data_IF_523702991420
#
_entry.id   IF_523702991420
#
_cell.length_a   1.000
_cell.length_b   1.000
_cell.length_c   1.000
_cell.angle_alpha   90.00
_cell.angle_beta   90.00
_cell.angle_gamma   90.00
#
_symmetry.space_group_name_H-M   'P 1'
#
loop_
_entity.id
_entity.type
_entity.pdbx_description
1 polymer ?
#
# COMPACT_ATOMS: atom_id res chain seq x y z
N UNK A 1 19.88 15.02 -7.22
CA UNK A 1 19.54 14.42 -6.03
C UNK A 1 17.73 13.90 -6.63
N UNK A 2 18.06 12.56 -5.97
CA UNK A 2 16.57 11.97 -6.67
C UNK A 2 16.00 12.03 -5.14
N UNK A 3 14.57 12.57 -4.54
CA UNK A 3 13.98 12.36 -3.45
C UNK A 3 12.37 11.28 -3.71
N UNK A 4 11.95 10.76 -2.96
CA UNK A 4 10.94 10.06 -3.54
C UNK A 4 10.54 9.73 -1.80
N UNK A 5 9.19 9.82 -1.83
CA UNK A 5 8.14 9.15 -1.18
C UNK A 5 8.08 7.42 -1.05
N UNK A 6 8.79 6.86 -0.23
CA UNK A 6 8.82 4.99 -0.10
C UNK A 6 7.46 5.07 -0.20
N UNK A 7 6.60 5.62 0.24
CA UNK A 7 5.01 5.55 1.06
C UNK A 7 4.18 5.02 -0.78
N UNK A 8 4.62 5.42 -1.83
CA UNK A 8 4.64 5.36 -3.14
C UNK A 8 4.24 3.76 -3.60
N UNK A 9 5.65 3.06 -2.88
CA UNK A 9 5.46 1.29 -3.48
C UNK A 9 4.94 0.36 -2.31
N UNK A 10 4.01 1.36 -1.38
CA UNK A 10 3.15 0.72 -0.42
C UNK A 10 1.54 0.27 -1.46
N UNK A 11 1.81 -0.67 -1.65
CA UNK A 11 0.01 -1.19 -2.35
C UNK A 11 -1.03 -0.72 -0.62
N UNK A 12 -2.14 -0.28 -0.94
CA UNK A 12 -3.29 -0.69 -0.19
C UNK A 12 -3.96 -1.54 -0.21
N UNK A 13 -3.73 -2.35 -1.05
CA UNK A 13 -3.75 -4.14 -0.90
C UNK A 13 -2.64 -4.59 -0.35
N UNK A 14 -2.70 -5.18 0.94
CA UNK A 14 -0.86 -5.42 1.40
C UNK A 14 -0.69 -6.55 0.53
N UNK A 15 0.25 -6.83 -0.23
CA UNK A 15 1.14 -8.34 -0.82
C UNK A 15 2.25 -7.97 -0.17
N UNK A 16 2.73 -9.42 -0.18
CA UNK A 16 3.83 -9.94 0.48
C UNK A 16 4.86 -9.18 0.44
N UNK A 17 5.40 -8.17 -0.51
CA UNK A 17 6.91 -7.59 -1.36
C UNK A 17 6.20 -6.15 -0.27
N UNK A 18 5.37 -5.46 -0.26
CA UNK A 18 4.90 -4.43 1.04
C UNK A 18 4.94 -4.84 2.09
N UNK A 19 4.27 -6.26 2.73
CA UNK A 19 3.92 -6.78 3.91
C UNK A 19 5.68 -6.81 4.43
N UNK A 20 6.56 -7.60 3.42
CA UNK A 20 7.57 -8.30 4.14
C UNK A 20 8.90 -7.07 3.81
N UNK A 21 8.88 -6.36 2.88
CA UNK A 21 9.92 -5.62 2.65
C UNK A 21 9.91 -3.69 2.74
N UNK A 22 8.71 -3.25 2.23
CA UNK A 22 8.28 -1.60 2.04
C UNK A 22 7.87 -1.30 3.50
N UNK A 23 6.70 -1.48 3.93
CA UNK A 23 6.67 -1.66 5.20
C UNK A 23 7.57 -1.44 6.80
N UNK A 24 8.35 -3.18 6.47
CA UNK A 24 9.29 -2.83 7.70
C UNK A 24 10.36 -1.55 7.55
N UNK A 25 10.52 -1.01 5.71
CA UNK A 25 11.67 0.40 5.98
C UNK A 25 10.49 1.07 6.31
N UNK A 26 9.54 2.04 5.91
CA UNK A 26 8.73 2.77 6.23
C UNK A 26 8.33 3.03 7.83
N UNK A 27 8.28 1.68 8.18
CA UNK A 27 8.36 1.99 9.90
C UNK A 27 9.35 1.95 10.93
N UNK A 28 10.88 2.22 9.58
CA UNK A 28 12.35 2.48 10.19
C UNK A 28 12.42 0.85 11.38
N UNK A 29 12.19 -0.18 10.64
CA UNK A 29 12.58 -1.27 11.09
C UNK A 29 13.98 -2.32 10.42
N UNK A 30 13.84 -1.67 9.21
CA UNK A 30 14.93 -1.93 8.27
C UNK A 30 15.45 -0.69 8.25
N UNK A 31 17.28 -0.54 8.89
CA UNK A 31 18.23 0.58 7.96
C UNK A 31 18.91 0.11 7.04
N UNK A 32 18.54 1.12 6.05
CA UNK A 32 19.37 0.69 4.43
C UNK A 32 20.42 2.00 5.32
N UNK A 33 21.32 1.50 3.95
CA UNK A 33 22.79 1.76 3.96
C UNK A 33 22.64 2.97 3.65
N UNK A 34 23.66 3.86 4.77
CA UNK A 34 23.56 5.67 4.26
C UNK A 34 24.59 6.04 2.70
N UNK A 35 24.96 5.01 2.59
CA UNK A 35 26.50 5.04 1.35
C UNK A 35 26.53 3.48 1.22
N UNK A 36 26.71 3.53 -0.32
CA UNK A 36 27.22 2.78 -1.20
C UNK A 36 28.38 2.76 -1.85
N UNK A 37 29.69 2.15 -1.39
CA UNK A 37 30.65 2.53 -1.97
C UNK A 37 30.87 1.91 -3.41
N UNK A 38 32.11 2.39 -4.33
CA UNK A 38 32.70 2.51 -5.59
C UNK A 38 32.62 0.99 -5.92
N UNK A 39 33.44 0.32 -4.48
CA UNK A 39 33.95 -1.38 -4.44
C UNK A 39 32.89 -1.84 -4.45
N UNK A 40 31.88 -1.77 -4.07
CA UNK A 40 30.84 -2.76 -3.51
C UNK A 40 30.51 -3.10 -5.25
N UNK A 41 30.60 -4.69 -4.84
CA UNK A 41 29.55 -5.41 -6.28
C UNK A 41 28.13 -4.82 -7.24
N UNK A 42 26.94 -4.34 -5.96
CA UNK A 42 26.02 -3.82 -6.53
C UNK A 42 25.87 -2.31 -6.62
N UNK A 43 27.35 -1.60 -6.50
CA UNK A 43 27.00 -0.17 -7.18
C UNK A 43 27.11 -0.16 -8.32
N UNK A 44 27.63 -0.83 -9.66
CA UNK A 44 26.94 -0.55 -10.98
C UNK A 44 25.43 -0.83 -11.25
N UNK A 45 24.96 -1.50 -10.45
CA UNK A 45 23.88 -1.80 -10.92
C UNK A 45 22.84 -0.58 -10.38
N UNK A 46 23.36 -0.65 -9.02
CA UNK A 46 21.93 0.69 -8.20
C UNK A 46 22.59 1.95 -9.10
N UNK A 47 23.75 2.26 -9.60
CA UNK A 47 24.26 3.24 -10.54
C UNK A 47 23.14 3.72 -12.16
N UNK A 48 23.35 2.21 -12.61
CA UNK A 48 22.72 1.96 -13.76
C UNK A 48 21.20 2.18 -13.19
N UNK A 49 20.21 1.34 -12.37
CA UNK A 49 19.09 1.89 -11.95
C UNK A 49 18.43 3.34 -11.73
N UNK A 50 19.36 3.83 -10.95
CA UNK A 50 19.39 5.09 -10.79
C UNK A 50 19.40 6.17 -12.05
N UNK A 51 20.28 6.19 -12.58
CA UNK A 51 20.82 6.65 -14.16
C UNK A 51 18.96 6.44 -15.27
N UNK A 52 18.88 5.14 -15.04
CA UNK A 52 17.32 4.95 -15.78
C UNK A 52 16.26 5.49 -14.86
N UNK A 53 16.24 5.72 -13.79
CA UNK A 53 15.06 6.54 -12.80
C UNK A 53 14.78 7.82 -13.30
N UNK A 54 16.38 8.78 -13.63
CA UNK A 54 16.57 9.96 -13.92
C UNK A 54 16.02 10.22 -15.51
N UNK A 55 16.74 9.26 -16.61
CA UNK A 55 16.50 9.66 -17.52
C UNK A 55 14.63 8.95 -17.92
N UNK A 56 14.17 8.59 -17.39
CA UNK A 56 12.79 7.91 -17.43
C UNK A 56 12.06 9.09 -17.20
N UNK A 57 12.05 9.81 -15.62
CA UNK A 57 11.44 11.00 -15.24
C UNK A 57 11.72 12.27 -16.07
N UNK A 58 12.11 12.29 -16.93
CA UNK A 58 12.45 13.44 -17.79
C UNK A 58 12.27 13.30 -18.98
N UNK A 59 11.61 12.35 -19.57
CA UNK A 59 10.85 12.13 -21.10
C UNK A 59 9.56 11.61 -21.33
N UNK A 60 9.00 11.86 -19.58
CA UNK A 60 7.14 11.15 -18.88
C UNK A 60 6.84 11.26 -20.30
N UNK A 61 7.27 10.27 -20.80
CA UNK A 61 6.19 9.32 -22.15
C UNK A 61 5.15 8.21 -21.28
N UNK A 62 3.93 8.25 -22.20
CA UNK A 62 2.77 7.60 -21.66
C UNK A 62 3.28 6.28 -20.43
N UNK A 63 3.08 5.83 -19.62
CA UNK A 63 3.10 4.70 -18.38
C UNK A 63 5.02 4.99 -17.65
N UNK A 64 5.38 6.25 -17.52
CA UNK A 64 6.46 6.62 -16.85
C UNK A 64 6.47 6.13 -15.87
N UNK A 65 5.53 6.29 -14.85
CA UNK A 65 4.95 6.19 -13.46
C UNK A 65 5.29 4.18 -13.44
N UNK A 66 4.95 3.84 -14.20
CA UNK A 66 5.32 2.08 -13.66
C UNK A 66 6.47 2.20 -13.96
N UNK A 67 7.00 2.33 -15.02
CA UNK A 67 8.90 2.24 -15.11
C UNK A 67 9.56 2.59 -13.86
N UNK A 68 9.23 3.66 -13.03
CA UNK A 68 9.81 4.85 -12.01
C UNK A 68 9.32 3.41 -10.90
N UNK A 69 8.35 3.21 -10.83
CA UNK A 69 7.92 1.69 -9.77
C UNK A 69 8.52 0.85 -10.07
N UNK A 70 8.86 -0.17 -11.26
CA UNK A 70 9.78 -1.28 -11.51
C UNK A 70 11.31 -0.75 -10.94
N UNK A 71 11.74 0.02 -11.49
CA UNK A 71 13.05 0.31 -11.34
C UNK A 71 13.15 0.73 -9.80
N UNK A 72 12.20 1.22 -9.06
CA UNK A 72 12.64 1.05 -7.45
C UNK A 72 12.23 -0.05 -7.02
N UNK A 73 11.40 -0.75 -7.16
CA UNK A 73 11.47 -2.28 -6.68
C UNK A 73 12.45 -2.94 -7.19
N UNK A 74 13.04 -2.92 -8.32
CA UNK A 74 14.90 -3.53 -8.49
C UNK A 74 15.67 -3.12 -7.67
N UNK A 75 15.39 -1.50 -6.99
CA UNK A 75 16.70 -0.78 -6.60
C UNK A 75 16.42 -1.59 -5.13
N UNK A 76 15.27 -1.86 -4.78
CA UNK A 76 15.41 -2.63 -3.52
C UNK A 76 15.59 -3.73 -3.12
N UNK A 77 14.86 -4.42 -4.33
CA UNK A 77 15.52 -5.84 -4.39
C UNK A 77 17.07 -6.15 -4.33
N UNK A 78 17.63 -5.64 -5.19
CA UNK A 78 19.19 -5.66 -4.91
C UNK A 78 19.56 -5.00 -3.60
N UNK A 79 19.32 -4.59 -2.82
CA UNK A 79 19.89 -3.76 -1.84
C UNK A 79 19.28 -5.12 -0.46
N UNK A 80 18.28 -5.69 -0.95
CA UNK A 80 17.94 -7.02 0.36
C UNK A 80 18.51 -8.29 -0.39
N UNK A 81 18.64 -8.76 -1.55
CA UNK A 81 20.03 -9.83 -1.89
C UNK A 81 21.03 -9.85 -1.57
N UNK A 82 21.77 -8.62 -1.38
CA UNK A 82 23.49 -7.97 -0.73
C UNK A 82 23.61 -8.00 0.72
N UNK A 83 21.92 -8.43 1.24
CA UNK A 83 21.81 -7.96 2.60
C UNK A 83 22.61 -7.16 3.71
N UNK A 84 22.45 -5.95 2.39
CA UNK A 84 23.01 -4.75 3.15
C UNK A 84 21.49 -4.10 3.96
N UNK A 85 20.26 -4.61 4.41
CA UNK A 85 19.87 -3.89 5.18
C UNK A 85 20.32 -4.29 6.73
N UNK A 86 20.30 -3.46 7.68
CA UNK A 86 20.35 -3.95 8.88
C UNK A 86 19.10 -3.64 9.46
N UNK A 87 18.59 -5.16 10.09
CA UNK A 87 17.75 -5.21 10.96
C UNK A 87 17.80 -4.87 12.60
N UNK A 88 16.94 -3.96 13.01
CA UNK A 88 17.24 -3.89 14.45
C UNK A 88 16.91 -5.33 15.22
N UNK A 89 17.82 -5.87 16.03
CA UNK A 89 17.79 -7.04 17.10
C UNK A 89 16.53 -7.21 17.35
N UNK A 90 15.29 -6.61 17.55
CA UNK A 90 13.96 -7.17 17.94
C UNK A 90 13.26 -8.02 16.44
N UNK A 91 13.89 -8.35 15.50
CA UNK A 91 13.12 -9.02 14.37
C UNK A 91 12.67 -10.39 13.86
N UNK A 92 13.79 -11.30 14.99
CA UNK A 92 13.70 -12.55 14.87
C UNK A 92 12.69 -13.32 15.50
N UNK A 93 11.44 -12.72 16.38
CA UNK A 93 10.36 -13.20 16.67
C UNK A 93 9.02 -13.05 16.09
N UNK A 94 9.29 -11.90 14.92
CA UNK A 94 8.26 -11.66 14.55
C UNK A 94 7.81 -12.01 13.26
N UNK A 95 8.36 -12.99 12.62
CA UNK A 95 8.11 -14.07 11.71
C UNK A 95 6.91 -14.45 11.79
N UNK A 96 6.89 -15.41 12.99
CA UNK A 96 5.11 -16.06 13.30
C UNK A 96 4.02 -15.14 13.53
N UNK A 97 4.32 -13.82 13.73
CA UNK A 97 3.45 -12.62 14.01
C UNK A 97 3.02 -12.17 12.47
N UNK A 98 3.70 -11.90 11.75
CA UNK A 98 3.91 -11.17 9.96
C UNK A 98 2.06 -11.75 9.68
N UNK A 99 2.58 -13.42 9.82
CA UNK A 99 1.59 -14.43 9.22
C UNK A 99 0.03 -14.36 9.97
N UNK A 100 0.14 -14.30 11.01
CA UNK A 100 -0.96 -13.77 11.51
C UNK A 100 -1.90 -12.64 11.80
N UNK A 101 -1.01 -11.39 10.93
CA UNK A 101 -1.42 -10.18 10.31
C UNK A 101 -2.26 -10.55 8.91
N UNK A 102 -1.45 -11.11 8.18
CA UNK A 102 -2.17 -12.17 7.17
C UNK A 102 -2.85 -12.68 7.04
N UNK A 103 -3.59 -13.54 7.41
CA UNK A 103 -5.01 -13.75 8.02
C UNK A 103 -6.05 -12.91 8.00
N UNK A 104 -5.66 -12.33 9.51
CA UNK A 104 -6.62 -10.68 9.75
C UNK A 104 -6.61 -9.54 8.30
N UNK A 105 -5.43 -9.64 7.37
CA UNK A 105 -5.89 -8.83 6.20
C UNK A 105 -6.66 -9.85 5.28
N UNK A 106 -6.76 -10.97 4.93
CA UNK A 106 -6.94 -11.99 4.13
C UNK A 106 -8.82 -12.09 4.48
N UNK A 107 -9.10 -11.92 6.35
CA UNK A 107 -10.50 -12.48 6.20
C UNK A 107 -11.07 -10.79 6.09
N UNK A 108 -10.55 -9.42 6.23
CA UNK A 108 -10.70 -8.39 6.14
C UNK A 108 -11.05 -8.42 3.79
N UNK A 109 -10.26 -8.81 3.20
CA UNK A 109 -10.55 -8.72 2.15
C UNK A 109 -12.01 -9.34 1.78
N UNK A 110 -11.83 -10.62 2.01
CA UNK A 110 -12.96 -11.47 1.67
C UNK A 110 -14.15 -11.02 2.39
N UNK A 111 -14.42 -9.92 3.64
CA UNK A 111 -15.41 -9.50 4.38
C UNK A 111 -15.53 -8.24 4.06
N UNK A 112 -15.07 -7.47 3.16
CA UNK A 112 -14.80 -6.39 3.52
C UNK A 112 -16.51 -5.03 3.21
N UNK A 113 -17.35 -6.24 2.76
CA UNK A 113 -18.87 -5.51 2.40
C UNK A 113 -19.98 -5.32 3.35
N UNK A 114 -19.37 -6.30 4.49
CA UNK A 114 -19.88 -7.20 6.03
C UNK A 114 -19.50 -6.18 7.09
N UNK A 115 -19.86 -5.60 8.01
CA UNK A 115 -19.92 -5.52 9.26
C UNK A 115 -18.47 -6.60 9.68
N UNK A 116 -17.25 -5.59 9.99
CA UNK A 116 -16.33 -6.35 10.15
C UNK A 116 -15.79 -5.90 12.10
N UNK A 117 -15.85 -6.99 12.84
CA UNK A 117 -15.66 -6.49 14.05
C UNK A 117 -13.84 -7.00 14.81
N UNK A 118 -14.09 -6.09 15.44
CA UNK A 118 -12.00 -5.95 15.66
C UNK A 118 -12.13 -7.29 16.45
N UNK A 119 -13.04 -7.47 17.21
CA UNK A 119 -12.86 -8.77 18.31
C UNK A 119 -12.70 -10.29 17.18
N UNK A 120 -13.58 -10.25 15.98
CA UNK A 120 -13.42 -11.28 15.46
C UNK A 120 -11.52 -11.25 15.09
N UNK A 121 -10.99 -9.98 14.11
CA UNK A 121 -10.03 -9.57 13.62
C UNK A 121 -8.40 -10.28 15.00
N UNK A 122 -8.91 -10.23 16.41
CA UNK A 122 -8.02 -10.45 17.17
C UNK A 122 -8.39 -11.94 17.58
N UNK A 123 -9.18 -12.33 17.45
CA UNK A 123 -9.10 -13.73 17.83
C UNK A 123 -8.64 -14.63 16.08
N UNK A 124 -8.82 -14.10 15.44
CA UNK A 124 -7.92 -14.76 14.16
C UNK A 124 -6.83 -14.53 14.73
N UNK A 125 -6.18 -13.61 14.70
CA UNK A 125 -4.36 -13.64 15.14
C UNK A 125 -4.08 -14.40 16.66
N UNK A 126 -4.68 -14.65 17.36
CA UNK A 126 -5.04 -15.27 18.77
C UNK A 126 -4.56 -14.11 19.68
N UNK A 127 -5.06 -12.77 19.60
CA UNK A 127 -4.14 -11.47 20.40
C UNK A 127 -5.70 -11.54 20.85
N UNK A 128 -5.81 -10.88 22.08
CA UNK A 128 -6.89 -9.78 22.78
C UNK A 128 -6.68 -8.10 21.67
N UNK A 129 -8.06 -8.00 22.21
CA UNK A 129 -8.31 -6.52 21.01
C UNK A 129 -7.02 -5.68 21.56
N UNK A 130 -6.53 -4.85 22.75
CA UNK A 130 -6.33 -3.73 22.68
C UNK A 130 -4.79 -4.12 21.68
N UNK A 131 -4.09 -5.63 21.96
CA UNK A 131 -2.77 -5.91 21.73
C UNK A 131 -2.93 -6.16 19.78
N UNK A 132 -3.88 -6.57 19.25
CA UNK A 132 -4.01 -6.44 17.77
C UNK A 132 -4.25 -5.27 17.31
N UNK A 133 -4.47 -4.64 17.68
CA UNK A 133 -5.23 -2.89 17.40
C UNK A 133 -3.60 -2.64 17.57
N UNK A 134 -2.53 -2.46 18.41
CA UNK A 134 -0.98 -2.08 18.51
C UNK A 134 -0.73 -2.74 17.70
N UNK A 135 -0.40 -4.12 17.23
CA UNK A 135 0.06 -4.93 16.57
C UNK A 135 -0.04 -4.60 14.93
N UNK A 136 -1.57 -4.24 14.57
CA UNK A 136 -1.76 -4.03 13.28
C UNK A 136 -1.53 -2.65 12.75
N UNK A 137 -1.46 -2.03 13.96
CA UNK A 137 -0.96 -0.56 13.18
C UNK A 137 0.65 -0.50 13.03
N UNK A 138 1.51 -0.82 13.62
CA UNK A 138 2.69 -1.52 13.98
C UNK A 138 3.10 -2.04 12.14
N UNK A 139 2.41 -2.97 12.05
CA UNK A 139 2.58 -3.86 11.27
C UNK A 139 2.10 -3.02 9.77
N UNK A 140 0.98 -2.42 9.50
CA UNK A 140 0.47 -1.64 8.55
C UNK A 140 0.70 -0.40 8.39
N UNK A 141 0.83 -0.02 9.63
CA UNK A 141 1.25 1.35 9.67
C UNK A 141 -0.45 2.29 9.33
N UNK A 142 -1.14 1.79 9.97
CA UNK A 142 -2.90 2.56 9.44
C UNK A 142 -3.75 1.54 10.94
N UNK A 143 -4.90 2.11 11.84
CA UNK A 143 -5.49 1.79 12.34
C UNK A 143 -6.46 0.59 11.91
N UNK A 144 -6.80 -0.67 12.46
CA UNK A 144 -7.82 -1.59 11.35
C UNK A 144 -8.83 -1.05 10.63
N UNK A 145 -9.38 0.25 11.22
CA UNK A 145 -10.22 0.76 11.01
C UNK A 145 -9.98 1.59 9.44
N UNK A 146 -9.24 2.27 9.90
CA UNK A 146 -8.40 3.03 8.83
C UNK A 146 -8.14 2.10 7.59
N UNK A 147 -7.89 0.99 7.99
CA UNK A 147 -7.41 0.29 6.64
C UNK A 147 -8.58 -0.40 5.95
N UNK A 148 -9.27 -0.99 6.86
CA UNK A 148 -10.88 -1.47 6.47
C UNK A 148 -11.41 0.10 5.38
N UNK A 149 -11.39 0.86 6.16
CA UNK A 149 -12.28 2.39 5.21
C UNK A 149 -11.45 2.37 3.97
N UNK A 150 -9.78 2.15 4.15
CA UNK A 150 -9.08 2.59 3.04
C UNK A 150 -9.62 1.20 1.66
N UNK A 151 -9.55 0.65 2.63
CA UNK A 151 -9.77 -1.00 1.28
C UNK A 151 -11.17 -0.61 0.37
N UNK A 152 -11.94 -0.26 1.31
CA UNK A 152 -13.48 -0.12 0.63
C UNK A 152 -13.36 0.80 -0.42
N UNK A 153 -12.63 2.51 0.09
CA UNK A 153 -12.86 2.81 -0.64
C UNK A 153 -11.98 2.55 -1.93
N UNK A 154 -11.02 2.05 -2.35
CA UNK A 154 -10.59 1.00 -3.13
C UNK A 154 -11.37 0.42 -4.23
N UNK A 155 -12.33 -0.37 -3.70
CA UNK A 155 -12.99 -1.15 -4.39
C UNK A 155 -13.88 -0.43 -4.98
N UNK A 156 -14.53 0.69 -4.01
CA UNK A 156 -15.39 2.04 -5.10
C UNK A 156 -14.70 2.60 -5.58
N UNK A 157 -13.75 3.12 -6.07
CA UNK A 157 -12.79 3.53 -7.12
C UNK A 157 -12.82 2.96 -8.25
N UNK A 158 -12.40 1.26 -7.86
CA UNK A 158 -12.75 0.27 -9.25
C UNK A 158 -14.03 -0.05 -9.66
N UNK A 159 -14.90 0.44 -9.08
CA UNK A 159 -16.59 -0.11 -9.22
C UNK A 159 -17.10 1.59 -10.22
N UNK A 160 -16.51 2.50 -9.79
CA UNK A 160 -16.85 3.96 -10.05
C UNK A 160 -16.46 4.37 -11.70
N UNK A 161 -15.07 3.68 -12.13
CA UNK A 161 -14.87 3.69 -12.97
C UNK A 161 -14.97 2.65 -13.97
N UNK A 162 -15.43 1.58 -13.72
CA UNK A 162 -15.59 0.73 -14.92
C UNK A 162 -17.01 -0.21 -14.48
N UNK A 163 -18.13 0.60 -14.30
CA UNK A 163 -19.76 0.35 -14.20
C UNK A 163 -20.16 1.63 -13.87
N UNK A 164 -21.60 1.61 -14.47
CA UNK A 164 -22.65 2.92 -14.57
C UNK A 164 -23.61 2.47 -13.09
N UNK A 165 -23.17 1.88 -12.32
CA UNK A 165 -23.67 1.59 -10.90
C UNK A 165 -23.75 2.63 -10.21
N UNK A 166 -25.11 3.48 -9.61
CA UNK A 166 -25.38 4.37 -8.64
C UNK A 166 -24.20 4.28 -8.00
N UNK A 167 -24.00 5.65 -7.40
CA UNK A 167 -22.84 6.27 -6.54
C UNK A 167 -23.46 5.55 -4.99
N UNK A 168 -24.63 5.81 -4.77
CA UNK A 168 -25.72 5.20 -3.30
C UNK A 168 -24.81 3.97 -3.27
N UNK A 169 -25.58 3.14 -4.43
CA UNK A 169 -25.46 1.61 -4.63
C UNK A 169 -24.50 1.31 -4.22
N UNK A 170 -23.05 2.01 -5.08
CA UNK A 170 -21.79 1.47 -5.12
C UNK A 170 -21.50 1.56 -3.18
N UNK A 171 -21.73 3.09 -3.15
CA UNK A 171 -21.23 2.62 -1.16
C UNK A 171 -21.99 1.78 -0.38
N UNK A 172 -22.86 1.21 -0.79
CA UNK A 172 -23.39 0.51 0.18
C UNK A 172 -22.82 -1.16 -0.44
N UNK A 173 -22.62 -1.57 -1.70
CA UNK A 173 -22.07 -2.54 -2.06
C UNK A 173 -20.69 -2.95 -1.34
N UNK A 174 -20.18 -1.56 -1.24
CA UNK A 174 -18.54 -1.41 -0.92
C UNK A 174 -18.39 -1.80 1.11
N UNK A 175 -19.64 -1.85 1.62
CA UNK A 175 -19.76 -1.77 2.74
C UNK A 175 -20.10 -0.49 3.86
N UNK A 176 -20.13 0.49 3.21
CA UNK A 176 -20.90 2.00 3.72
C UNK A 176 -22.01 2.02 4.37
N UNK A 177 -22.83 2.22 5.76
CA UNK A 177 -23.47 2.12 6.20
C UNK A 177 -24.28 3.66 5.67
N UNK A 178 -23.44 4.45 5.64
CA UNK A 178 -24.27 6.32 5.22
C UNK A 178 -22.86 6.63 4.38
N UNK A 179 -23.82 7.00 3.13
CA UNK A 179 -23.83 7.71 1.78
C UNK A 179 -22.99 8.94 1.55
N UNK A 180 -23.55 9.50 2.68
CA UNK A 180 -22.64 10.95 3.17
C UNK A 180 -21.46 10.62 3.44
N UNK A 181 -21.02 10.21 4.85
CA UNK A 181 -19.62 9.84 5.07
C UNK A 181 -18.84 8.85 4.26
N UNK A 182 -19.52 8.27 3.06
CA UNK A 182 -18.62 7.39 2.12
C UNK A 182 -18.49 8.71 1.19
N UNK A 183 -19.03 9.73 0.64
CA UNK A 183 -18.76 10.66 -0.25
C UNK A 183 -17.47 11.98 0.60
N UNK A 184 -18.11 12.22 1.82
CA UNK A 184 -17.12 12.84 2.64
C UNK A 184 -15.51 11.85 2.33
N UNK A 185 -15.44 10.81 3.08
CA UNK A 185 -14.22 10.02 3.07
C UNK A 185 -13.65 9.29 1.60
N UNK A 186 -14.54 9.50 0.55
CA UNK A 186 -13.63 9.49 -0.66
C UNK A 186 -12.81 10.85 -1.39
N UNK A 187 -13.84 11.60 -0.72
CA UNK A 187 -12.99 13.11 -1.53
C UNK A 187 -11.82 13.72 -0.49
N UNK A 188 -11.93 13.38 0.61
CA UNK A 188 -10.51 13.09 1.56
C UNK A 188 -9.30 12.67 1.19
N UNK A 189 -10.18 11.25 0.30
CA UNK A 189 -9.01 10.16 -0.01
C UNK A 189 -8.23 10.55 -1.23
N UNK A 190 -9.28 10.57 -1.94
CA UNK A 190 -8.83 11.15 -3.96
C UNK A 190 -9.05 12.59 -4.76
N UNK A 191 -8.98 13.38 -3.39
CA UNK A 191 -9.25 15.09 -3.62
C UNK A 191 -10.22 15.13 -4.78
N UNK A 192 -11.43 14.64 -5.17
CA UNK A 192 -12.67 14.04 -5.95
C UNK A 192 -13.79 13.48 -5.65
N UNK A 193 -14.86 13.83 -5.67
CA UNK A 193 -16.00 13.01 -5.48
C UNK A 193 -16.34 12.04 -6.18
N UNK A 194 -16.82 10.95 -5.58
CA UNK A 194 -17.19 9.96 -6.77
C UNK A 194 -18.13 10.17 -7.73
N UNK A 195 -18.64 11.94 -7.80
CA UNK A 195 -19.69 11.89 -9.40
C UNK A 195 -18.82 12.57 -9.99
N UNK A 196 -17.69 13.53 -9.62
CA UNK A 196 -16.53 13.83 -10.34
C UNK A 196 -15.13 13.11 -11.04
N UNK A 197 -15.15 11.68 -10.23
CA UNK A 197 -14.46 10.77 -10.61
C UNK A 197 -15.25 10.18 -12.24
N UNK A 198 -16.78 9.80 -11.85
CA UNK A 198 -17.23 9.06 -13.03
C UNK A 198 -17.16 9.96 -14.28
N UNK A 199 -17.36 11.72 -14.17
CA UNK A 199 -17.35 12.70 -14.79
C UNK A 199 -16.47 12.17 -15.83
N UNK A 200 -15.12 12.31 -15.23
CA UNK A 200 -13.69 12.43 -15.66
C UNK A 200 -13.83 10.95 -16.41
N UNK A 201 -13.83 10.13 -16.15
CA UNK A 201 -13.73 8.48 -16.43
C UNK A 201 -14.90 8.60 -17.95
N UNK A 202 -15.50 8.96 -17.88
CA UNK A 202 -16.42 9.35 -19.26
C UNK A 202 -16.11 10.04 -20.63
N UNK A 203 -15.14 11.59 -19.96
CA UNK A 203 -14.44 12.23 -20.84
C UNK A 203 -13.04 11.83 -21.48
N UNK A 204 -12.81 10.40 -20.96
CA UNK A 204 -11.24 9.68 -20.96
C UNK A 204 -11.88 8.75 -22.53
N UNK A 205 -12.89 8.74 -22.71
CA UNK A 205 -13.44 7.50 -23.70
C UNK A 205 -13.88 8.15 -24.92
N UNK A 206 -13.83 9.48 -25.03
CA UNK A 206 -14.35 9.91 -26.31
C UNK A 206 -13.47 11.00 -26.67
N UNK A 207 -12.28 10.27 -27.07
CA UNK A 207 -10.72 11.34 -28.01
C UNK A 207 -10.29 10.05 -28.22
#
# INVERSE_FOLDING_TARGET
SLVFDISQLNSSILDSSSVNFITPIINKKFKLPTIINENSNIYNNLKEIFLKIIQVYNHKYYGFELEIKALMFSFFANIFRENLVIKKDSILSDDSKIFKIKDAIKYIENNYRNDINITTLANICHYNEYHFMRFFKKYTGKTCIQFIKNYRLEKAYNLLKNTDLPVTQISFDVGFSNVSYFIRSFKEKYKVTPKELRLRADDSFNV
#
